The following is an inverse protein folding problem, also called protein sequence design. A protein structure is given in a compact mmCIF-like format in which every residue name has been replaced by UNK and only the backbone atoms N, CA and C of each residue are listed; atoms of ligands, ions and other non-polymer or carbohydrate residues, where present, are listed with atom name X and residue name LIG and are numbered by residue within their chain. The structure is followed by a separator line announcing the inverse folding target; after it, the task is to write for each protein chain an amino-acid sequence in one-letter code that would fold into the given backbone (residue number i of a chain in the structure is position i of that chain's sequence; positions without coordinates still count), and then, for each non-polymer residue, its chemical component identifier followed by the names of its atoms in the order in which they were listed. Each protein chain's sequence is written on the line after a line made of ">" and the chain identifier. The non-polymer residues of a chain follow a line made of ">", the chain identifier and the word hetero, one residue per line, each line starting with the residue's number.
data_IF_383809805487
#
_entry.id   IF_383809805487
#
_cell.length_a   1.000
_cell.length_b   1.000
_cell.length_c   1.000
_cell.angle_alpha   90.00
_cell.angle_beta   90.00
_cell.angle_gamma   90.00
#
_symmetry.space_group_name_H-M   'P 1'
#
loop_
_entity.id
_entity.type
_entity.pdbx_description
1 polymer ?
#
# COMPACT_ATOMS: atom_id res chain seq x y z
N UNK A 1 6.12 -6.53 -22.59
CA UNK A 1 5.28 -6.96 -22.02
C UNK A 1 4.84 -6.07 -20.10
N UNK A 2 4.10 -5.00 -20.09
CA UNK A 2 4.14 -4.07 -19.10
C UNK A 2 3.78 -4.43 -17.94
N UNK A 3 4.45 -4.96 -17.13
CA UNK A 3 4.05 -5.56 -15.77
C UNK A 3 3.18 -4.80 -14.98
N UNK A 4 1.71 -5.24 -14.87
CA UNK A 4 0.70 -4.42 -13.74
C UNK A 4 0.72 -4.12 -12.37
N UNK A 5 1.45 -2.88 -12.30
CA UNK A 5 1.80 -2.45 -10.82
C UNK A 5 0.88 -1.85 -10.37
N UNK A 6 -0.14 -2.71 -9.99
CA UNK A 6 -1.44 -1.82 -9.46
C UNK A 6 -1.02 -2.02 -8.14
N UNK A 7 -0.66 -0.67 -7.20
CA UNK A 7 -0.39 -0.24 -5.47
C UNK A 7 -1.83 0.32 -5.46
N UNK A 8 -2.59 -1.16 -4.82
CA UNK A 8 -3.61 -0.77 -4.04
C UNK A 8 -3.41 -0.22 -2.16
N UNK A 9 -3.31 0.47 -2.23
CA UNK A 9 -3.04 1.49 -0.72
C UNK A 9 -4.13 1.39 0.24
N UNK A 10 -3.93 -0.09 0.97
CA UNK A 10 -4.60 -0.19 2.02
C UNK A 10 -3.58 -1.09 2.95
N UNK A 11 -3.37 -0.74 3.99
CA UNK A 11 -2.68 -0.34 4.94
C UNK A 11 -1.43 0.80 4.57
N UNK A 12 -0.86 1.72 5.67
CA UNK A 12 0.41 2.33 5.79
C UNK A 12 1.52 1.39 5.50
N UNK A 13 1.23 -0.17 4.97
CA UNK A 13 2.81 -0.83 4.87
C UNK A 13 2.09 -1.14 3.22
N UNK A 14 1.34 -1.37 3.05
CA UNK A 14 1.31 -1.86 1.26
C UNK A 14 1.69 -0.86 0.43
N UNK A 15 2.73 0.21 0.96
CA UNK A 15 3.59 0.73 -0.49
C UNK A 15 5.03 0.56 -0.58
N UNK A 16 5.49 -0.46 0.16
CA UNK A 16 6.97 -0.54 0.28
C UNK A 16 7.88 -1.70 -0.71
N UNK A 17 6.74 -2.27 -1.77
CA UNK A 17 6.56 -3.45 -1.97
C UNK A 17 7.16 -3.29 -4.04
N UNK A 18 7.36 -1.81 -4.57
CA UNK A 18 7.73 -1.99 -5.91
C UNK A 18 8.50 -0.76 -6.62
N UNK A 19 9.15 0.04 -5.66
CA UNK A 19 10.33 0.75 -6.05
C UNK A 19 11.98 0.30 -5.53
N UNK A 20 12.82 0.26 -6.05
CA UNK A 20 14.17 0.58 -5.55
C UNK A 20 14.37 1.33 -4.57
N UNK A 21 14.67 0.79 -3.81
CA UNK A 21 14.68 1.30 -1.98
C UNK A 21 15.93 2.58 -2.22
N UNK A 22 15.50 3.52 -2.32
CA UNK A 22 16.52 5.15 -2.69
C UNK A 22 15.74 5.98 -1.77
N UNK A 23 14.71 6.27 -1.88
CA UNK A 23 13.76 6.96 -0.57
C UNK A 23 12.39 6.66 -0.23
N UNK A 24 12.21 6.90 0.67
CA UNK A 24 10.96 6.20 1.47
C UNK A 24 10.07 7.00 0.63
N UNK A 25 9.55 7.49 -0.36
CA UNK A 25 9.25 8.86 -1.01
C UNK A 25 7.72 8.89 -0.80
N UNK A 26 7.21 10.00 -0.58
CA UNK A 26 6.02 10.23 -1.02
C UNK A 26 5.18 10.46 0.34
N UNK A 27 5.01 9.20 1.49
CA UNK A 27 4.17 8.83 2.17
C UNK A 27 4.85 9.38 3.81
N UNK A 28 5.85 9.01 3.73
CA UNK A 28 6.92 9.01 5.08
C UNK A 28 7.64 10.04 4.71
N UNK A 29 7.73 11.06 3.79
CA UNK A 29 8.56 12.00 3.77
C UNK A 29 9.10 12.86 4.92
N UNK A 30 7.81 13.26 5.40
CA UNK A 30 7.92 13.93 7.13
C UNK A 30 8.38 13.19 7.84
N UNK A 31 8.41 11.93 8.14
CA UNK A 31 8.40 10.98 9.22
C UNK A 31 10.03 11.10 8.88
N UNK A 32 10.61 10.62 7.80
CA UNK A 32 12.09 10.86 7.11
C UNK A 32 12.93 11.67 7.68
N UNK A 33 12.35 12.49 7.52
CA UNK A 33 13.30 14.59 8.20
C UNK A 33 13.11 14.22 9.47
N UNK A 34 12.82 13.70 10.26
CA UNK A 34 12.77 13.55 11.82
C UNK A 34 13.63 11.88 12.15
N UNK A 35 14.24 11.05 11.42
CA UNK A 35 15.43 10.00 11.49
C UNK A 35 16.76 10.22 11.14
N UNK A 36 17.47 9.80 12.10
CA UNK A 36 18.77 9.83 11.07
C UNK A 36 18.53 8.16 11.00
N UNK A 37 20.24 8.15 9.95
CA UNK A 37 20.05 7.09 9.55
C UNK A 37 19.68 5.60 9.46
N UNK A 38 20.78 5.53 11.09
CA UNK A 38 20.42 4.17 11.89
C UNK A 38 19.39 4.09 12.20
N UNK A 39 18.23 5.12 12.74
CA UNK A 39 16.68 4.75 12.32
C UNK A 39 15.89 4.95 11.07
N UNK A 40 16.45 4.91 10.24
CA UNK A 40 16.02 4.66 8.79
C UNK A 40 16.36 3.43 8.60
N UNK A 41 17.64 2.95 8.83
CA UNK A 41 18.10 1.21 8.57
C UNK A 41 17.24 0.65 9.30
N UNK A 42 16.89 0.85 10.58
CA UNK A 42 15.92 0.02 11.59
C UNK A 42 14.58 -0.16 11.25
N UNK A 43 13.92 1.37 10.53
CA UNK A 43 12.83 0.82 10.06
C UNK A 43 12.15 0.11 8.57
N UNK A 44 13.47 0.41 7.72
CA UNK A 44 13.44 -0.25 6.35
C UNK A 44 13.71 -1.83 6.87
N UNK A 45 14.01 -2.30 8.15
CA UNK A 45 14.43 -3.91 8.03
C UNK A 45 12.88 -3.82 8.64
N UNK A 46 12.46 -3.07 9.18
CA UNK A 46 10.86 -3.69 9.61
C UNK A 46 10.01 -4.16 8.36
N UNK A 47 10.03 -3.35 7.59
CA UNK A 47 9.04 -3.33 6.28
C UNK A 47 9.62 -3.84 4.92
N UNK A 48 10.74 -4.44 5.20
CA UNK A 48 11.40 -5.22 4.21
C UNK A 48 11.56 -6.72 4.33
N UNK A 49 11.38 -7.32 5.83
CA UNK A 49 11.08 -8.62 6.41
C UNK A 49 9.60 -9.61 6.33
N UNK A 50 10.47 -10.01 4.89
CA UNK A 50 9.48 -10.88 4.30
C UNK A 50 8.43 -12.17 5.28
N UNK A 51 9.46 -12.35 6.50
CA UNK A 51 8.88 -13.64 7.19
C UNK A 51 7.65 -13.32 8.17
N UNK A 52 7.90 -11.61 8.18
CA UNK A 52 6.57 -11.14 9.00
C UNK A 52 5.54 -10.96 8.30
N UNK A 53 3.98 -11.22 9.15
CA UNK A 53 2.88 -10.11 8.59
C UNK A 53 2.64 -9.16 8.41
N UNK A 54 1.68 -8.72 8.01
CA UNK A 54 1.24 -7.08 7.59
C UNK A 54 1.28 -6.91 8.47
N UNK A 55 0.26 -7.54 10.18
CA UNK A 55 -0.06 -7.32 11.08
C UNK A 55 1.15 -6.95 12.21
N UNK A 56 2.51 -8.33 11.82
CA UNK A 56 3.26 -7.84 12.76
C UNK A 56 4.33 -6.87 12.56
N UNK A 57 4.02 -6.43 11.05
CA UNK A 57 4.92 -5.14 10.65
C UNK A 57 4.11 -4.08 11.16
N UNK A 58 3.34 -3.85 11.55
CA UNK A 58 2.39 -3.12 12.15
C UNK A 58 3.03 -2.93 13.36
N UNK A 59 2.33 -3.65 14.08
CA UNK A 59 2.77 -3.94 15.78
C UNK A 59 4.30 -3.75 15.43
N UNK A 60 5.21 -3.75 14.91
CA UNK A 60 6.76 -3.49 15.40
C UNK A 60 7.25 -1.71 14.76
N UNK A 61 6.16 -1.73 13.85
CA UNK A 61 6.74 -0.06 13.55
C UNK A 61 5.82 1.12 14.67
N UNK A 62 4.74 0.58 15.10
CA UNK A 62 4.21 0.87 16.05
C UNK A 62 5.32 1.23 17.25
N UNK A 63 5.49 0.30 17.76
CA UNK A 63 6.20 -0.08 18.86
C UNK A 63 7.82 0.48 19.07
N UNK A 64 8.43 0.37 17.55
CA UNK A 64 9.74 0.90 17.20
C UNK A 64 9.62 2.71 17.04
N UNK A 65 8.17 3.28 16.73
CA UNK A 65 8.28 4.76 17.18
C UNK A 65 7.89 5.11 18.52
N UNK A 66 7.13 4.20 19.13
CA UNK A 66 6.36 4.64 20.42
C UNK A 66 8.19 4.74 21.61
N UNK A 67 8.54 3.32 21.32
CA UNK A 67 10.63 3.41 21.67
C UNK A 67 11.27 4.97 21.64
N UNK A 68 11.26 5.46 20.10
CA UNK A 68 12.04 6.29 19.53
C UNK A 68 11.68 7.74 20.27
N UNK A 69 10.17 7.22 20.44
CA UNK A 69 9.48 9.11 20.88
C UNK A 69 9.79 10.26 20.14
N UNK A 70 9.23 11.44 20.34
CA UNK A 70 9.79 12.89 19.97
C UNK A 70 9.06 12.78 18.73
N UNK A 71 9.58 14.26 17.97
CA UNK A 71 8.73 14.24 16.47
C UNK A 71 8.97 13.37 16.08
N UNK A 72 9.15 11.93 15.77
CA UNK A 72 9.23 10.77 15.11
C UNK A 72 7.88 10.25 15.52
N UNK A 73 7.39 9.79 16.84
CA UNK A 73 6.05 9.48 17.18
C UNK A 73 5.20 10.27 16.74
N UNK A 74 4.84 11.57 16.98
CA UNK A 74 3.92 12.54 16.69
C UNK A 74 3.97 12.84 15.34
N UNK A 75 5.09 12.34 14.43
CA UNK A 75 4.70 12.62 12.53
C UNK A 75 3.95 10.96 12.60
N UNK A 76 4.39 10.13 13.26
CA UNK A 76 4.19 8.82 13.13
C UNK A 76 2.36 8.83 13.46
N UNK A 77 1.98 9.12 14.39
CA UNK A 77 0.37 9.55 14.53
C UNK A 77 -0.18 10.75 13.94
N UNK A 78 -0.12 11.70 13.52
CA UNK A 78 -0.30 12.23 12.74
C UNK A 78 -0.58 11.49 11.23
N UNK A 79 0.58 10.78 10.77
CA UNK A 79 0.19 10.38 9.47
C UNK A 79 -0.87 9.07 9.55
N UNK A 80 -0.91 8.15 10.73
CA UNK A 80 -1.69 6.93 11.03
C UNK A 80 -3.26 7.77 10.72
N UNK A 81 -3.46 8.74 11.81
CA UNK A 81 -4.52 9.07 11.67
C UNK A 81 -5.26 10.11 10.39
N UNK A 82 -4.46 10.21 9.52
CA UNK A 82 -4.71 11.36 8.44
C UNK A 82 -5.11 9.84 7.84
N UNK A 83 -4.97 8.82 7.19
CA UNK A 83 -4.58 7.65 6.69
C UNK A 83 -6.07 6.93 7.20
N UNK A 84 -6.36 6.56 8.66
CA UNK A 84 -7.81 6.15 8.89
C UNK A 84 -8.75 7.17 8.85
N UNK A 85 -8.46 8.48 9.00
CA UNK A 85 -10.19 9.37 7.93
C UNK A 85 -9.87 9.20 6.26
N UNK A 86 -9.22 9.13 5.91
CA UNK A 86 -9.36 8.88 4.61
C UNK A 86 -9.38 7.60 3.87
N UNK A 87 -9.54 6.63 4.62
CA UNK A 87 -9.67 4.96 4.63
C UNK A 87 -11.30 5.07 4.10
N UNK A 88 -11.63 5.60 4.64
CA UNK A 88 -13.16 5.35 4.17
C UNK A 88 -13.51 6.42 3.23
N UNK A 89 -13.02 7.47 3.04
CA UNK A 89 -13.00 8.09 1.27
C UNK A 89 -12.88 7.36 0.35
N UNK A 90 -11.27 6.20 0.48
CA UNK A 90 -10.69 5.94 -0.34
C UNK A 90 -11.63 4.90 -1.39
N UNK A 91 -12.42 3.67 0.10
CA UNK A 91 -13.03 2.70 -0.26
C UNK A 91 -14.03 3.06 -0.79
N UNK A 92 -14.85 4.57 -0.54
CA UNK A 92 -16.20 5.05 -1.63
C UNK A 92 -15.53 5.41 -2.75
N UNK A 93 -14.49 5.82 -2.77
CA UNK A 93 -13.87 6.26 -4.23
C UNK A 93 -14.13 4.97 -4.99
N UNK A 94 -13.58 4.25 -4.75
CA UNK A 94 -13.46 2.46 -5.03
C UNK A 94 -14.96 1.89 -5.38
N UNK A 95 -15.77 2.26 -4.44
CA UNK A 95 -17.41 1.56 -4.71
C UNK A 95 -18.19 2.49 -5.92
N UNK A 96 -18.10 3.29 -5.21
CA UNK A 96 -18.19 4.34 -6.76
C UNK A 96 -18.39 3.91 -8.31
N UNK A 97 -16.47 4.25 -8.01
CA UNK A 97 -15.89 3.77 -9.24
C UNK A 97 -16.64 2.77 -10.24
N UNK A 98 -16.37 1.48 -9.41
CA UNK A 98 -16.92 0.15 -9.54
C UNK A 98 -18.40 -0.15 -9.57
N UNK A 99 -19.35 0.40 -9.14
CA UNK A 99 -20.91 0.77 -8.93
C UNK A 99 -21.33 0.89 -10.68
N UNK A 100 -20.64 0.77 -11.45
CA UNK A 100 -20.96 0.76 -13.74
C UNK A 100 -20.33 -0.15 -13.73
N UNK A 101 -19.22 -0.98 -12.95
CA UNK A 101 -18.24 -2.16 -13.68
C UNK A 101 -18.97 -3.41 -14.14
N UNK A 102 -18.84 -4.25 -14.94
CA UNK A 102 -19.10 -5.90 -15.08
C UNK A 102 -19.54 -6.58 -13.42
N UNK A 103 -20.07 -7.31 -13.37
CA UNK A 103 -20.01 -7.94 -12.48
C UNK A 103 -18.67 -9.10 -11.99
N UNK A 104 -18.06 -9.18 -12.96
CA UNK A 104 -16.81 -10.00 -13.07
C UNK A 104 -15.86 -8.42 -12.16
N UNK A 105 -15.44 -7.37 -12.86
CA UNK A 105 -15.15 -6.53 -12.08
C UNK A 105 -15.36 -6.20 -10.86
N UNK A 106 -16.63 -6.32 -10.18
CA UNK A 106 -16.93 -6.01 -9.29
C UNK A 106 -16.49 -7.33 -8.06
N UNK A 107 -16.52 -8.02 -8.71
CA UNK A 107 -16.09 -9.80 -7.99
C UNK A 107 -14.97 -9.73 -7.99
N UNK A 108 -14.11 -9.21 -8.95
CA UNK A 108 -12.45 -8.85 -8.78
C UNK A 108 -12.41 -7.66 -7.65
N UNK A 109 -13.02 -6.95 -7.86
CA UNK A 109 -12.06 -5.89 -7.35
C UNK A 109 -12.73 -6.23 -5.40
N UNK A 110 -13.45 -7.19 -5.65
CA UNK A 110 -13.64 -7.32 -3.77
C UNK A 110 -12.98 -8.47 -3.08
N UNK A 111 -12.62 -9.61 -4.16
CA UNK A 111 -11.12 -10.20 -3.76
C UNK A 111 -9.95 -9.44 -3.48
N UNK A 112 -9.74 -8.83 -5.05
CA UNK A 112 -8.60 -7.82 -4.13
C UNK A 112 -8.83 -7.06 -2.60
N UNK A 113 -9.68 -6.67 -2.22
CA UNK A 113 -10.18 -6.58 -0.99
C UNK A 113 -9.90 -7.11 0.05
N UNK A 114 -10.34 -8.02 -0.34
CA UNK A 114 -9.96 -9.35 0.41
C UNK A 114 -8.65 -9.54 1.24
N UNK A 115 -7.89 -9.60 -0.14
CA UNK A 115 -6.84 -10.01 0.14
C UNK A 115 -5.53 -8.76 0.97
N UNK A 116 -6.32 -7.55 0.55
CA UNK A 116 -5.58 -6.21 0.98
C UNK A 116 -5.57 -6.10 2.76
N UNK A 117 -6.69 -6.74 2.66
CA UNK A 117 -7.54 -6.27 4.84
C UNK A 117 -6.90 -7.76 5.37
N UNK A 118 -6.49 -8.61 4.60
CA UNK A 118 -6.20 -10.25 5.26
C UNK A 118 -4.91 -9.48 5.97
N UNK A 119 -4.91 -9.02 7.48
CA UNK A 119 -3.40 -8.71 8.08
C UNK A 119 -2.71 -9.75 8.40
N UNK A 120 -2.79 -11.34 8.33
CA UNK A 120 -2.45 -12.31 8.65
C UNK A 120 -1.31 -13.01 7.70
N UNK A 121 -1.42 -12.26 6.08
CA UNK A 121 -0.79 -12.39 5.02
C UNK A 121 0.66 -11.82 5.03
N UNK A 122 1.82 -12.54 4.80
CA UNK A 122 2.99 -11.73 4.33
C UNK A 122 3.04 -10.71 3.47
N UNK A 123 4.18 -10.26 3.34
CA UNK A 123 4.11 -9.55 1.29
C UNK A 123 4.11 -10.57 0.34
N UNK A 124 4.86 -11.55 0.13
CA UNK A 124 5.19 -12.72 -0.52
C UNK A 124 3.85 -13.29 -0.31
N UNK A 125 2.84 -13.96 0.42
CA UNK A 125 1.43 -13.92 -0.13
C UNK A 125 0.53 -13.26 -0.44
N UNK A 126 0.98 -12.12 -0.10
CA UNK A 126 -0.45 -11.04 -0.57
C UNK A 126 -0.31 -10.56 -2.07
N UNK A 127 1.52 -10.57 -2.14
CA UNK A 127 2.19 -10.50 -3.87
C UNK A 127 1.39 -11.48 -4.58
N UNK A 128 1.70 -12.75 -4.39
CA UNK A 128 1.23 -14.02 -4.72
C UNK A 128 -0.41 -14.62 -4.71
N UNK A 129 -1.37 -14.06 -4.05
CA UNK A 129 -2.33 -13.90 -4.13
C UNK A 129 -2.68 -12.86 -4.83
N UNK A 130 -2.74 -12.35 -5.22
CA UNK A 130 -2.88 -10.56 -6.16
C UNK A 130 -2.37 -11.12 -7.55
N UNK A 131 -1.34 -11.47 -7.57
CA UNK A 131 -0.77 -12.00 -8.98
C UNK A 131 -1.43 -13.40 -9.68
N UNK A 132 -1.90 -14.34 -8.68
CA UNK A 132 -2.83 -15.71 -9.07
C UNK A 132 -4.19 -14.92 -9.59
N UNK A 133 -4.78 -14.00 -8.83
CA UNK A 133 -5.96 -13.46 -8.81
C UNK A 133 -5.96 -12.76 -9.95
N UNK A 134 -4.94 -11.77 -10.42
CA UNK A 134 -5.35 -10.97 -11.61
C UNK A 134 -4.59 -12.10 -13.01
N UNK A 135 -3.76 -13.38 -13.17
CA UNK A 135 -3.60 -14.08 -14.10
C UNK A 135 -4.90 -14.79 -14.60
N UNK A 136 -5.92 -15.04 -13.67
CA UNK A 136 -6.93 -15.74 -13.23
C UNK A 136 -7.81 -15.25 -14.10
N UNK A 137 -8.14 -13.63 -13.87
CA UNK A 137 -9.12 -13.10 -14.29
C UNK A 137 -9.13 -12.60 -16.09
N UNK A 138 -10.19 -12.75 -16.60
CA UNK A 138 -10.40 -12.39 -17.65
C UNK A 138 -10.08 -10.82 -18.29
N UNK A 139 -9.66 -10.54 -19.41
CA UNK A 139 -8.60 -9.34 -20.02
C UNK A 139 -9.99 -7.75 -19.96
N UNK A 140 -10.94 -8.67 -20.44
CA UNK A 140 -11.31 -7.31 -20.39
C UNK A 140 -12.41 -6.89 -18.88
N UNK A 141 -12.31 -7.87 -18.31
CA UNK A 141 -12.49 -7.59 -16.69
C UNK A 141 -11.09 -6.87 -16.36
N UNK A 142 -9.88 -7.02 -16.30
CA UNK A 142 -8.81 -6.52 -16.28
C UNK A 142 -8.71 -4.85 -16.80
N UNK A 143 -9.18 -4.72 -18.02
CA UNK A 143 -9.33 -3.83 -18.57
C UNK A 143 -9.60 -2.27 -18.06
N UNK A 144 -10.98 -3.13 -17.44
CA UNK A 144 -12.08 -2.33 -16.85
C UNK A 144 -11.75 -1.41 -15.30
N UNK A 145 -10.33 -2.83 -14.54
CA UNK A 145 -9.92 -2.35 -13.65
C UNK A 145 -8.82 -0.89 -14.07
N UNK A 146 -8.45 -0.99 -14.87
CA UNK A 146 -7.44 -0.01 -15.56
C UNK A 146 -8.19 1.28 -15.21
N UNK A 147 -9.37 1.67 -15.73
CA UNK A 147 -9.88 3.00 -15.14
C UNK A 147 -10.05 3.54 -13.63
N UNK A 148 -9.31 2.18 -12.68
CA UNK A 148 -9.29 2.58 -11.34
C UNK A 148 -7.71 3.56 -11.35
N UNK A 149 -6.96 3.37 -12.04
CA UNK A 149 -6.06 4.01 -11.83
C UNK A 149 -6.04 5.17 -10.77
N UNK A 150 -6.86 6.11 -11.59
CA UNK A 150 -6.89 7.84 -11.29
C UNK A 150 -7.29 8.04 -9.61
N UNK A 151 -7.90 6.74 -9.17
CA UNK A 151 -8.20 6.75 -7.49
C UNK A 151 -6.80 6.73 -6.87
N UNK A 152 -5.89 5.95 -6.96
CA UNK A 152 -4.72 5.84 -6.38
C UNK A 152 -3.81 6.58 -6.36
N UNK A 153 -3.84 7.79 -7.50
CA UNK A 153 -2.62 8.04 -7.40
C UNK A 153 -2.24 8.10 -9.25
N UNK A 154 -1.68 9.01 -9.70
CA UNK A 154 -0.98 9.60 -10.77
C UNK A 154 0.07 9.60 -10.25
N UNK A 155 0.74 8.18 -10.53
CA UNK A 155 2.48 8.73 -10.59
C UNK A 155 2.99 9.04 -12.01
N UNK A 156 2.62 10.34 -12.37
CA UNK A 156 2.92 11.22 -13.06
C UNK A 156 4.77 10.43 -13.33
N UNK A 157 4.96 10.07 -14.26
CA UNK A 157 6.56 10.07 -14.69
C UNK A 157 6.96 11.15 -14.79
N UNK A 158 7.98 12.12 -13.72
CA UNK A 158 8.39 13.67 -13.89
C UNK A 158 8.67 12.53 -15.26
N UNK A 159 9.20 12.82 -16.47
CA UNK A 159 10.32 13.01 -17.51
C UNK A 159 11.12 13.68 -16.78
N UNK A 160 12.13 13.26 -16.53
CA UNK A 160 13.54 14.14 -16.73
C UNK A 160 13.65 14.65 -17.81
N UNK A 161 13.98 15.96 -18.51
CA UNK A 161 14.03 16.52 -18.97
C UNK A 161 15.35 17.14 -18.82
#
# INVERSE_FOLDING_TARGET
>A
MSSFKIIFAFCLIAFAAAAPIGEFGGIFGDIEKTLNDEQKQQLKAIFTNDALTKQQIQDQIKEYFEKIGGDALNKFNELHGSFESKKDEMIKKIEDATSNMSEGAKQLVAQIKQIKENMSLTRSQDREQMKTLFDNAPEDVKNELKSLKGIFGNHDEHGSA
#
